data_IF_854494626435
#
_entry.id   IF_854494626435
#
_cell.length_a   1.000
_cell.length_b   1.000
_cell.length_c   1.000
_cell.angle_alpha   90.00
_cell.angle_beta   90.00
_cell.angle_gamma   90.00
#
_symmetry.space_group_name_H-M   'P 1'
#
loop_
_entity.id
_entity.type
_entity.pdbx_description
1 polymer ?
#
# COMPACT_ATOMS: atom_id res chain seq x y z
N UNK A 1 9.02 -20.01 0.11
CA UNK A 1 9.10 -18.88 -1.03
C UNK A 1 8.03 -19.94 -2.12
N UNK A 2 7.21 -18.77 -2.94
CA UNK A 2 6.77 -19.59 -4.30
C UNK A 2 7.58 -19.84 -5.12
N UNK A 3 7.27 -21.40 -5.45
CA UNK A 3 8.46 -21.86 -6.88
C UNK A 3 8.29 -21.73 -7.97
N UNK A 4 7.20 -21.19 -8.72
CA UNK A 4 6.32 -20.78 -10.37
C UNK A 4 7.75 -19.94 -11.01
N UNK A 5 8.15 -21.19 -11.69
CA UNK A 5 9.25 -20.41 -12.85
C UNK A 5 9.01 -19.48 -13.47
N UNK A 6 7.25 -19.26 -14.04
CA UNK A 6 6.98 -18.50 -14.69
C UNK A 6 6.12 -17.12 -14.26
N UNK A 7 6.78 -16.09 -13.61
CA UNK A 7 5.56 -14.78 -13.39
C UNK A 7 5.91 -13.82 -14.04
N UNK A 8 6.26 -14.02 -16.11
CA UNK A 8 5.76 -12.77 -16.74
C UNK A 8 6.76 -11.66 -16.42
N UNK A 9 6.80 -10.58 -17.49
CA UNK A 9 7.82 -9.39 -17.24
C UNK A 9 6.53 -8.85 -15.77
N UNK A 10 8.35 -8.48 -14.92
CA UNK A 10 7.72 -7.87 -13.95
C UNK A 10 8.52 -6.17 -13.64
N UNK A 11 9.03 -5.78 -15.10
CA UNK A 11 9.84 -4.65 -14.63
C UNK A 11 9.08 -3.27 -14.22
N UNK A 12 7.14 -3.24 -14.65
CA UNK A 12 6.49 -2.24 -14.71
C UNK A 12 5.32 -2.54 -13.69
N UNK A 13 6.09 -3.36 -12.68
CA UNK A 13 5.14 -3.57 -11.73
C UNK A 13 5.27 -2.77 -10.01
N UNK A 14 4.93 -2.03 -10.06
CA UNK A 14 5.15 -0.60 -8.78
C UNK A 14 3.71 -0.79 -8.04
N UNK A 15 4.40 -0.80 -6.61
CA UNK A 15 3.70 -1.04 -5.40
C UNK A 15 3.27 0.30 -4.65
N UNK A 16 2.26 0.35 -3.87
CA UNK A 16 2.26 1.75 -2.78
C UNK A 16 1.52 1.16 -1.85
N UNK A 17 2.50 1.80 -0.83
CA UNK A 17 1.46 1.15 0.58
C UNK A 17 1.85 2.35 1.62
N UNK A 18 0.75 2.36 2.68
CA UNK A 18 0.82 3.24 3.87
C UNK A 18 1.06 2.30 5.50
N UNK A 19 1.23 2.96 6.50
CA UNK A 19 0.87 2.36 7.57
C UNK A 19 -0.84 3.32 8.10
N UNK A 20 -1.09 4.27 7.43
CA UNK A 20 -1.74 4.93 8.39
C UNK A 20 -3.39 4.22 7.89
N UNK A 21 -3.47 2.93 7.92
CA UNK A 21 -4.54 2.67 7.45
C UNK A 21 -4.98 1.75 8.77
N UNK A 22 -6.43 1.81 8.81
CA UNK A 22 -7.06 0.47 9.86
C UNK A 22 -6.53 -0.56 10.75
N UNK A 23 -5.59 -0.22 11.60
CA UNK A 23 -5.10 -1.27 12.19
C UNK A 23 -5.60 -2.01 13.08
N UNK A 24 -7.22 -1.59 13.86
CA UNK A 24 -7.73 -2.05 15.21
C UNK A 24 -9.19 -1.07 14.89
N UNK A 25 -10.00 -2.30 15.58
CA UNK A 25 -11.45 -2.06 15.26
C UNK A 25 -11.61 -1.29 16.16
N UNK A 26 -12.38 0.29 16.31
CA UNK A 26 -12.67 1.02 17.45
C UNK A 26 -11.65 2.70 17.03
N UNK A 27 -10.31 2.16 16.34
CA UNK A 27 -9.66 3.53 16.15
C UNK A 27 -10.07 4.55 15.45
N UNK A 28 -10.19 5.49 15.18
CA UNK A 28 -10.71 6.47 14.26
C UNK A 28 -9.95 6.55 12.84
N UNK A 29 -10.66 6.32 11.91
CA UNK A 29 -10.24 6.31 10.55
C UNK A 29 -9.92 7.33 9.96
N UNK A 30 -8.33 7.23 9.61
CA UNK A 30 -7.35 7.99 8.89
C UNK A 30 -8.24 7.89 7.07
N UNK A 31 -8.95 9.01 7.25
CA UNK A 31 -9.35 9.57 5.31
C UNK A 31 -8.56 9.68 4.68
N UNK A 32 -7.04 10.22 5.09
CA UNK A 32 -6.57 11.23 3.71
C UNK A 32 -4.83 10.66 4.37
N UNK A 33 -4.13 9.89 3.48
CA UNK A 33 -2.44 10.55 3.91
C UNK A 33 -1.20 10.93 3.03
N UNK A 34 -0.92 11.53 3.79
CA UNK A 34 0.76 11.97 2.66
C UNK A 34 1.73 11.05 2.77
N UNK A 35 1.90 10.23 4.02
CA UNK A 35 2.67 9.31 4.35
C UNK A 35 2.53 8.14 3.49
N UNK A 36 2.95 7.67 2.54
CA UNK A 36 3.66 6.70 1.93
C UNK A 36 4.46 5.75 1.73
N UNK A 37 4.81 4.21 1.30
CA UNK A 37 5.98 3.75 0.98
C UNK A 37 5.74 3.34 -0.31
N UNK A 38 6.80 3.70 -1.63
CA UNK A 38 6.55 3.17 -2.70
C UNK A 38 7.83 1.80 -2.58
N UNK A 39 7.52 0.91 -3.83
CA UNK A 39 8.73 -0.35 -4.24
C UNK A 39 8.06 -0.46 -5.55
N UNK A 40 9.22 -0.75 -6.39
CA UNK A 40 9.15 -1.66 -7.90
C UNK A 40 9.65 -3.12 -6.90
N UNK A 41 8.85 -4.21 -8.00
CA UNK A 41 9.20 -5.53 -7.01
C UNK A 41 10.71 -5.74 -7.69
N UNK A 42 11.46 -6.25 -6.55
CA UNK A 42 12.75 -6.68 -6.47
C UNK A 42 13.47 -5.29 -6.63
N UNK A 43 13.31 -4.58 -6.29
CA UNK A 43 13.66 -3.10 -5.76
C UNK A 43 13.28 -2.72 -3.82
N UNK A 44 14.23 -2.23 -3.71
CA UNK A 44 14.07 -1.75 -2.25
C UNK A 44 12.97 -0.78 -2.04
N UNK A 45 11.90 -0.72 -0.64
CA UNK A 45 10.88 -0.35 -0.24
C UNK A 45 11.24 1.48 -0.20
N UNK A 46 10.80 2.79 -0.52
CA UNK A 46 11.38 4.03 -0.13
C UNK A 46 10.42 4.37 0.88
N UNK A 47 10.28 5.69 1.47
CA UNK A 47 8.78 6.33 2.11
C UNK A 47 9.32 7.79 1.26
N UNK A 48 8.00 8.15 0.70
CA UNK A 48 7.61 9.45 0.02
C UNK A 48 6.79 9.73 0.67
N UNK A 49 6.52 11.40 0.56
CA UNK A 49 5.51 12.49 1.37
C UNK A 49 5.05 13.10 0.28
N UNK A 50 3.43 12.80 0.29
CA UNK A 50 2.29 12.92 -1.16
C UNK A 50 3.12 12.28 -1.78
N UNK A 51 1.87 12.04 -2.63
CA UNK A 51 2.02 10.70 -4.04
C UNK A 51 1.71 12.21 -5.27
N UNK A 52 2.31 11.85 -6.79
CA UNK A 52 1.99 12.40 -7.84
C UNK A 52 0.61 11.20 -8.26
N UNK A 53 0.19 12.06 -9.48
CA UNK A 53 -0.79 10.90 -10.34
C UNK A 53 -0.70 10.00 -10.57
N UNK A 54 0.65 9.52 -11.26
CA UNK A 54 1.24 8.40 -11.58
C UNK A 54 1.15 7.70 -10.04
N UNK A 55 2.08 8.18 -9.10
CA UNK A 55 2.48 7.05 -7.89
C UNK A 55 0.92 6.22 -7.64
N UNK A 56 -0.05 7.45 -7.22
CA UNK A 56 -1.27 7.09 -6.82
C UNK A 56 -2.09 5.93 -7.43
N UNK A 57 -1.91 5.67 -8.53
CA UNK A 57 -2.15 4.63 -9.41
C UNK A 57 -1.57 3.49 -9.79
N UNK A 58 -0.23 3.10 -8.19
CA UNK A 58 0.37 2.10 -8.39
C UNK A 58 -0.60 1.09 -7.13
N UNK A 59 -0.08 -0.29 -7.67
CA UNK A 59 -0.91 -1.29 -6.62
C UNK A 59 -1.17 -0.89 -5.55
N UNK A 60 -2.02 -1.58 -4.72
CA UNK A 60 -1.89 -1.02 -3.16
C UNK A 60 -1.09 -2.53 -2.97
N UNK A 61 0.28 -2.24 -2.25
CA UNK A 61 0.85 -4.32 -1.79
C UNK A 61 0.55 -3.76 -0.25
N UNK A 62 -0.55 -5.23 -0.19
CA UNK A 62 -0.99 -5.13 1.74
C UNK A 62 -0.87 -6.85 1.98
N UNK A 63 -0.46 -6.83 3.20
CA UNK A 63 -0.63 -8.61 3.49
C UNK A 63 -2.11 -8.10 5.00
N UNK A 64 -3.07 -9.13 4.19
CA UNK A 64 -3.91 -8.84 5.31
C UNK A 64 -4.09 -10.00 6.70
N UNK A 65 -4.33 -9.74 7.27
CA UNK A 65 -4.63 -10.67 8.22
C UNK A 65 -5.80 -11.95 8.32
N UNK A 66 -5.43 -13.17 8.20
CA UNK A 66 -6.70 -13.91 7.97
C UNK A 66 -8.09 -14.08 8.66
N UNK A 67 -7.84 -12.54 9.57
CA UNK A 67 -9.07 -12.46 10.36
C UNK A 67 -10.12 -11.46 9.57
N UNK A 68 -8.90 -10.55 8.68
CA UNK A 68 -10.05 -9.63 7.73
C UNK A 68 -10.56 -10.90 6.42
N UNK A 69 -9.96 -11.67 6.14
CA UNK A 69 -10.64 -12.18 4.85
C UNK A 69 -11.86 -13.08 5.56
N UNK A 70 -11.71 -13.74 6.83
CA UNK A 70 -12.56 -14.44 7.66
C UNK A 70 -14.35 -13.44 7.43
N UNK A 71 -13.54 -12.30 8.19
CA UNK A 71 -14.56 -11.26 8.26
C UNK A 71 -15.48 -10.81 6.90
N UNK A 72 -14.52 -10.62 5.83
CA UNK A 72 -14.93 -10.28 4.49
C UNK A 72 -16.08 -11.55 3.78
N UNK A 73 -15.29 -13.09 4.23
CA UNK A 73 -16.30 -13.82 3.76
C UNK A 73 -17.53 -14.04 4.41
N UNK A 74 -17.88 -13.34 5.80
CA UNK A 74 -19.22 -13.39 6.84
C UNK A 74 -20.29 -12.40 6.38
N UNK A 75 -19.67 -11.33 6.44
CA UNK A 75 -20.00 -9.91 5.93
C UNK A 75 -20.26 -9.43 4.46
N UNK A 76 -19.64 -9.81 3.37
CA UNK A 76 -19.65 -9.51 2.34
C UNK A 76 -18.34 -8.21 1.64
N UNK A 77 -17.97 -7.78 3.29
CA UNK A 77 -16.87 -6.57 2.99
C UNK A 77 -15.94 -6.57 3.55
N UNK A 78 -14.44 -5.85 3.43
CA UNK A 78 -13.35 -5.95 4.08
C UNK A 78 -13.77 -4.93 5.31
N UNK A 79 -13.22 -5.01 6.67
CA UNK A 79 -13.39 -4.66 7.63
C UNK A 79 -12.58 -3.17 7.70
N UNK A 80 -11.42 -3.31 7.27
CA UNK A 80 -10.42 -2.50 7.32
C UNK A 80 -10.76 -1.43 6.36
N UNK A 81 -10.31 -0.12 6.43
CA UNK A 81 -10.56 1.17 5.83
C UNK A 81 -9.08 1.59 5.45
N UNK A 82 -8.89 1.98 4.36
CA UNK A 82 -7.57 1.82 3.69
C UNK A 82 -7.42 4.05 3.41
N UNK A 83 -6.82 4.28 3.48
CA UNK A 83 -6.70 6.33 3.57
C UNK A 83 -6.65 6.28 1.79
N UNK A 84 -6.78 7.41 1.32
CA UNK A 84 -6.75 8.17 -0.03
C UNK A 84 -5.81 9.02 0.06
N UNK A 85 -5.09 8.99 -0.89
CA UNK A 85 -3.89 9.58 -1.40
C UNK A 85 -3.67 11.10 -1.55
N UNK A 86 -3.09 11.82 -0.37
CA UNK A 86 -2.91 13.15 -0.57
C UNK A 86 -2.04 13.50 -1.85
N UNK A 87 -2.86 14.33 -3.25
CA UNK A 87 -2.07 14.31 -4.21
C UNK A 87 -1.28 15.40 -4.29
N UNK A 88 0.27 15.69 -4.58
CA UNK A 88 0.88 16.82 -4.83
C UNK A 88 2.36 16.70 -5.94
N UNK A 89 1.75 18.03 -6.80
CA UNK A 89 2.89 17.71 -8.36
C UNK A 89 4.61 17.63 -7.51
N UNK A 90 4.66 17.52 -6.42
CA UNK A 90 5.99 17.10 -6.13
C UNK A 90 6.19 16.58 -4.98
N UNK A 91 6.46 14.50 -5.56
CA UNK A 91 6.21 13.92 -4.24
C UNK A 91 8.09 14.27 -3.19
N UNK A 92 8.29 14.50 -2.30
CA UNK A 92 9.29 13.81 -1.60
C UNK A 92 10.06 12.86 -1.00
N UNK A 93 11.02 11.99 -1.80
CA UNK A 93 11.63 11.05 -1.41
C UNK A 93 11.96 11.09 -0.28
N UNK A 94 11.95 10.31 0.81
CA UNK A 94 12.95 10.16 2.11
C UNK A 94 13.40 8.32 1.90
N UNK A 95 14.44 7.95 1.65
CA UNK A 95 15.40 6.72 1.69
C UNK A 95 15.72 6.67 2.76
N UNK A 96 15.01 5.44 3.53
CA UNK A 96 15.49 4.72 4.74
C UNK A 96 17.50 4.70 4.73
N UNK A 97 17.89 5.05 5.04
CA UNK A 97 19.45 4.78 5.73
C UNK A 97 19.16 3.58 5.65
N UNK A 98 20.55 2.81 5.26
CA UNK A 98 21.00 1.74 4.99
C UNK A 98 21.02 1.01 7.28
#
# INVERSE_FOLDING_TARGET
MGSCPQVGNTENIFFRSTLDYDIRRGDPVIEYTANWRIWKINEPMVNVIGLNKEMAQYDIGLVFYIGNIIDRMKTGEYTMKYPQPIIVDKPVIVRLSP
#
